data_IF_440830763214
#
_entry.id   IF_440830763214
#
_cell.length_a   1.000
_cell.length_b   1.000
_cell.length_c   1.000
_cell.angle_alpha   90.00
_cell.angle_beta   90.00
_cell.angle_gamma   90.00
#
_symmetry.space_group_name_H-M   'P 1'
#
loop_
_entity.id
_entity.type
_entity.pdbx_description
1 polymer ?
#
# COMPACT_ATOMS: atom_id res chain seq x y z
N UNK A 1 -26.83 -4.14 -25.01
CA UNK A 1 -27.44 -4.22 -23.87
C UNK A 1 -27.33 -2.15 -23.25
N UNK A 2 -28.37 -2.00 -23.67
CA UNK A 2 -29.43 -0.15 -22.82
C UNK A 2 -28.80 -0.34 -21.71
N UNK A 3 -27.51 0.23 -21.00
CA UNK A 3 -27.71 -0.21 -19.43
C UNK A 3 -28.45 0.96 -19.32
N UNK A 4 -29.77 0.78 -18.72
CA UNK A 4 -30.48 1.79 -17.36
C UNK A 4 -29.86 2.56 -16.57
N UNK A 5 -29.94 4.03 -16.94
CA UNK A 5 -29.05 5.26 -16.04
C UNK A 5 -29.46 4.97 -14.56
N UNK A 6 -30.74 4.49 -14.27
CA UNK A 6 -31.36 4.31 -13.02
C UNK A 6 -31.31 2.63 -12.08
N UNK A 7 -30.32 1.98 -12.64
CA UNK A 7 -29.53 1.05 -11.63
C UNK A 7 -28.56 1.83 -11.15
N UNK A 8 -27.56 2.36 -11.42
CA UNK A 8 -26.52 3.20 -10.78
C UNK A 8 -26.87 3.93 -9.53
N UNK A 9 -26.44 3.48 -8.71
CA UNK A 9 -26.37 4.35 -7.27
C UNK A 9 -25.64 5.16 -7.40
N UNK A 10 -25.77 6.44 -6.94
CA UNK A 10 -24.76 7.45 -6.44
C UNK A 10 -23.39 7.33 -5.83
N UNK A 11 -22.75 7.91 -6.24
CA UNK A 11 -21.31 7.77 -5.26
C UNK A 11 -21.33 7.80 -3.86
N UNK A 12 -22.38 8.96 -3.40
CA UNK A 12 -23.01 9.26 -2.07
C UNK A 12 -23.44 8.47 -1.57
N UNK A 13 -24.57 7.95 -1.84
CA UNK A 13 -25.46 7.00 -1.62
C UNK A 13 -24.50 5.36 -1.49
N UNK A 14 -24.12 5.05 -1.88
CA UNK A 14 -23.19 4.01 -2.37
C UNK A 14 -22.04 3.99 -0.80
N UNK A 15 -21.04 5.44 -0.96
CA UNK A 15 -20.33 5.71 0.27
C UNK A 15 -21.16 5.36 1.68
N UNK A 16 -22.16 5.71 1.98
CA UNK A 16 -22.94 6.28 3.15
C UNK A 16 -23.40 4.50 3.35
N UNK A 17 -23.80 3.50 2.40
CA UNK A 17 -24.02 2.64 2.49
C UNK A 17 -22.74 1.18 2.61
N UNK A 18 -21.36 1.65 2.07
CA UNK A 18 -20.46 0.99 2.24
C UNK A 18 -19.30 1.26 3.56
N UNK A 19 -20.15 2.33 4.37
CA UNK A 19 -18.91 2.71 5.29
C UNK A 19 -19.17 1.88 6.44
N UNK A 20 -20.53 1.23 6.76
CA UNK A 20 -20.76 0.58 7.81
C UNK A 20 -20.25 -1.43 7.48
N UNK A 21 -20.42 -1.95 6.66
CA UNK A 21 -19.90 -2.84 6.61
C UNK A 21 -17.97 -2.76 6.17
N UNK A 22 -17.94 -1.73 5.79
CA UNK A 22 -16.15 -1.66 5.63
C UNK A 22 -15.86 -1.44 6.98
N UNK A 23 -16.11 -0.86 8.31
CA UNK A 23 -15.96 -0.48 9.32
C UNK A 23 -16.64 -1.85 10.31
N UNK A 24 -17.14 -2.72 9.76
CA UNK A 24 -17.26 -3.93 10.63
C UNK A 24 -16.08 -4.89 10.19
N UNK A 25 -16.22 -4.70 8.93
CA UNK A 25 -14.44 -5.48 8.37
C UNK A 25 -13.69 -5.17 9.10
N UNK A 26 -13.52 -3.93 9.21
CA UNK A 26 -11.91 -3.62 9.91
C UNK A 26 -11.90 -3.85 11.48
N UNK A 27 -13.50 -3.78 11.93
CA UNK A 27 -13.36 -4.28 13.13
C UNK A 27 -13.35 -5.82 13.69
N UNK A 28 -13.79 -6.44 12.65
CA UNK A 28 -13.81 -7.99 12.61
C UNK A 28 -12.52 -8.35 12.32
N UNK A 29 -11.37 -7.64 11.07
CA UNK A 29 -9.94 -8.41 11.07
C UNK A 29 -9.47 -7.83 12.53
N UNK A 30 -9.47 -6.64 13.08
CA UNK A 30 -8.85 -6.48 14.57
C UNK A 30 -9.61 -7.20 15.58
N UNK A 31 -10.62 -7.43 16.06
CA UNK A 31 -11.08 -8.21 16.99
C UNK A 31 -10.32 -10.20 16.65
N UNK A 32 -10.53 -10.32 15.61
CA UNK A 32 -9.98 -11.90 15.09
C UNK A 32 -8.27 -11.94 14.98
N UNK A 33 -7.38 -10.58 14.76
CA UNK A 33 -6.68 -10.17 15.07
C UNK A 33 -5.79 -10.27 16.52
N UNK A 34 -6.32 -9.98 16.89
CA UNK A 34 -5.95 -9.77 18.74
C UNK A 34 -6.26 -10.81 19.24
N UNK A 35 -7.32 -11.77 18.94
CA UNK A 35 -7.62 -13.50 19.42
C UNK A 35 -6.94 -14.84 19.00
N UNK A 36 -6.13 -14.10 17.81
CA UNK A 36 -4.93 -14.84 16.83
C UNK A 36 -3.81 -15.34 17.85
N UNK A 37 -3.60 -13.38 18.17
CA UNK A 37 -1.92 -13.37 19.10
C UNK A 37 -2.25 -13.46 20.31
N UNK A 38 -3.99 -13.45 20.87
CA UNK A 38 -4.03 -13.75 22.44
C UNK A 38 -4.00 -15.64 22.42
N UNK A 39 -4.19 -16.61 21.56
CA UNK A 39 -4.00 -17.54 21.04
C UNK A 39 -2.50 -18.32 21.18
N UNK A 40 -2.06 -17.27 20.45
CA UNK A 40 -0.58 -17.50 20.19
C UNK A 40 0.14 -17.39 20.99
N UNK A 41 0.41 -16.03 22.29
CA UNK A 41 0.77 -16.16 22.88
C UNK A 41 0.37 -16.97 24.37
N UNK A 42 -0.48 -17.59 24.78
CA UNK A 42 -0.87 -18.36 25.60
C UNK A 42 -0.87 -19.83 25.23
N UNK A 43 -0.33 -20.08 24.26
CA UNK A 43 -0.09 -21.48 23.98
C UNK A 43 1.42 -21.53 23.91
N UNK A 44 2.25 -20.13 23.73
CA UNK A 44 3.82 -19.99 23.47
C UNK A 44 4.29 -19.87 25.32
N UNK A 45 3.40 -18.67 25.53
CA UNK A 45 3.48 -18.68 27.17
C UNK A 45 2.29 -18.52 28.01
N UNK A 46 2.99 -18.62 29.39
CA UNK A 46 1.41 -18.64 30.48
C UNK A 46 0.28 -17.63 30.09
N UNK A 47 -0.88 -18.32 29.89
CA UNK A 47 -1.82 -17.23 29.47
C UNK A 47 -1.85 -16.06 30.26
N UNK A 48 -1.91 -15.85 31.66
CA UNK A 48 -1.46 -14.92 32.73
C UNK A 48 -0.58 -13.64 32.11
N UNK A 49 0.50 -13.83 31.43
CA UNK A 49 1.27 -13.01 31.17
C UNK A 49 1.06 -12.93 29.65
N UNK A 50 0.08 -13.67 28.95
CA UNK A 50 -1.13 -13.20 27.75
C UNK A 50 -1.60 -12.14 27.89
N UNK A 51 -2.44 -11.89 29.22
CA UNK A 51 -3.27 -10.63 29.31
C UNK A 51 -2.60 -9.57 29.09
N UNK A 52 -1.35 -9.58 30.34
CA UNK A 52 -0.75 -8.47 31.02
C UNK A 52 0.06 -8.01 29.77
N UNK A 53 0.71 -8.54 28.64
CA UNK A 53 1.23 -8.12 27.76
C UNK A 53 0.23 -7.44 26.82
N UNK A 54 -0.55 -7.95 26.27
CA UNK A 54 -1.62 -7.65 25.53
C UNK A 54 -2.53 -6.26 26.61
N UNK A 55 -2.44 -6.29 26.91
CA UNK A 55 -3.62 -5.12 28.01
C UNK A 55 -2.16 -3.69 28.14
N UNK A 56 -0.65 -3.97 28.24
CA UNK A 56 -0.10 -2.95 28.31
C UNK A 56 0.07 -2.08 27.09
N UNK A 57 0.21 -2.91 26.12
CA UNK A 57 0.36 -2.82 24.91
C UNK A 57 -0.77 -2.19 24.36
N UNK A 58 -2.03 -2.39 24.01
CA UNK A 58 -2.64 -1.59 23.80
C UNK A 58 -2.92 -0.19 24.54
N UNK A 59 -2.75 0.14 25.91
CA UNK A 59 -2.80 1.12 26.86
C UNK A 59 -1.88 2.10 26.42
N UNK A 60 -0.59 1.58 26.29
CA UNK A 60 0.23 2.23 26.17
C UNK A 60 0.65 2.56 24.94
N UNK A 61 0.02 2.12 23.21
CA UNK A 61 -0.18 2.58 21.44
C UNK A 61 -1.80 3.60 21.86
N UNK A 62 -2.40 3.35 22.26
CA UNK A 62 -3.56 4.22 22.33
C UNK A 62 -3.61 5.68 23.34
N UNK A 63 -3.17 5.38 24.57
CA UNK A 63 -3.14 6.34 25.19
C UNK A 63 -1.72 7.76 24.98
N UNK A 64 -0.59 6.88 24.52
CA UNK A 64 0.68 7.28 24.87
C UNK A 64 1.46 7.99 23.09
N UNK A 65 1.31 6.50 22.10
CA UNK A 65 1.41 6.86 21.04
C UNK A 65 0.84 7.30 19.80
N UNK A 66 -0.07 7.29 19.71
CA UNK A 66 -1.76 7.66 18.93
C UNK A 66 -1.99 9.42 18.64
N UNK A 67 -1.84 9.73 20.34
CA UNK A 67 -2.06 11.39 20.31
C UNK A 67 -0.91 12.25 19.90
N UNK A 68 0.69 11.48 20.16
CA UNK A 68 1.81 12.11 20.34
C UNK A 68 1.99 12.57 18.87
N UNK A 69 1.49 11.51 17.34
CA UNK A 69 2.08 11.23 16.34
C UNK A 69 1.89 12.51 15.26
N UNK A 70 3.30 12.72 14.62
CA UNK A 70 3.26 14.30 13.82
C UNK A 70 3.11 13.71 12.53
N UNK A 71 2.28 14.05 11.53
CA UNK A 71 2.38 14.24 10.01
C UNK A 71 3.37 14.71 9.05
N UNK A 72 4.01 15.36 10.07
CA UNK A 72 5.20 16.26 9.28
C UNK A 72 6.34 15.53 9.51
N UNK A 73 6.30 14.61 10.26
CA UNK A 73 7.71 13.92 11.05
C UNK A 73 7.34 12.55 9.73
N UNK A 74 6.41 11.81 9.68
CA UNK A 74 5.60 11.39 8.80
C UNK A 74 6.17 11.26 7.06
N UNK A 75 5.55 12.57 6.64
CA UNK A 75 5.43 13.04 5.68
C UNK A 75 7.61 13.66 5.09
N UNK A 76 8.07 13.77 6.01
CA UNK A 76 9.68 14.11 5.84
C UNK A 76 10.21 12.97 5.64
N UNK A 77 9.68 11.46 6.34
CA UNK A 77 10.15 10.34 5.92
C UNK A 77 9.17 9.68 4.61
N UNK A 78 8.57 9.80 4.15
CA UNK A 78 7.60 9.13 2.93
C UNK A 78 8.43 10.30 2.24
N UNK A 79 9.01 11.64 2.17
CA UNK A 79 9.30 11.98 1.01
C UNK A 79 11.14 11.54 0.72
N UNK A 80 12.05 11.16 1.90
CA UNK A 80 13.21 10.47 1.62
C UNK A 80 12.69 8.99 1.10
N UNK A 81 11.90 8.78 1.56
CA UNK A 81 11.44 6.99 0.37
C UNK A 81 11.07 7.05 -0.76
N UNK A 82 10.34 8.37 -1.66
CA UNK A 82 9.81 8.86 -2.49
C UNK A 82 11.38 9.05 -3.34
N UNK A 83 12.38 9.89 -2.74
CA UNK A 83 13.82 10.25 -3.18
C UNK A 83 14.51 8.69 -3.86
N UNK A 84 14.74 7.48 -2.85
CA UNK A 84 14.91 6.43 -2.81
C UNK A 84 14.79 5.62 -3.70
N UNK A 85 13.05 5.42 -3.51
CA UNK A 85 12.64 4.91 -4.81
C UNK A 85 12.64 5.01 -6.20
N UNK A 86 12.87 6.68 -6.76
CA UNK A 86 13.22 7.62 -7.69
C UNK A 86 14.88 7.45 -8.12
N UNK A 87 15.84 6.64 -7.01
CA UNK A 87 16.93 6.62 -7.53
C UNK A 87 17.02 4.69 -7.55
N UNK A 88 16.07 3.95 -7.39
CA UNK A 88 16.46 2.80 -7.36
C UNK A 88 16.46 1.94 -8.78
N UNK A 89 17.28 0.94 -9.14
CA UNK A 89 17.76 0.29 -10.16
C UNK A 89 16.48 -0.20 -10.55
N UNK A 90 15.29 -0.92 -10.41
CA UNK A 90 13.66 -1.09 -10.45
C UNK A 90 13.45 0.01 -11.29
N UNK A 91 13.49 1.26 -11.17
CA UNK A 91 12.93 2.59 -12.38
C UNK A 91 14.10 1.85 -13.49
N UNK A 92 15.13 1.80 -13.82
CA UNK A 92 15.81 1.46 -14.78
C UNK A 92 15.19 0.52 -15.49
N UNK A 93 15.01 -0.85 -15.15
CA UNK A 93 14.71 -1.83 -16.02
C UNK A 93 12.91 -1.55 -15.91
N UNK A 94 12.27 -1.06 -15.40
CA UNK A 94 10.87 -0.48 -15.82
C UNK A 94 10.93 0.94 -16.88
N UNK A 95 11.73 1.78 -17.05
CA UNK A 95 12.06 2.45 -18.20
C UNK A 95 12.78 1.97 -19.54
N UNK A 96 13.45 0.24 -19.24
CA UNK A 96 13.51 -0.44 -20.71
C UNK A 96 12.20 -0.90 -20.83
N UNK A 97 11.39 -1.48 -20.21
CA UNK A 97 9.69 -2.05 -20.54
C UNK A 97 9.20 -0.76 -21.29
N UNK A 98 9.32 0.34 -20.89
CA UNK A 98 8.63 1.64 -21.70
C UNK A 98 9.40 1.45 -22.64
N UNK A 99 10.43 1.37 -22.83
CA UNK A 99 11.04 1.76 -24.44
C UNK A 99 10.34 0.41 -25.58
N UNK A 100 10.15 -0.76 -25.08
CA UNK A 100 9.96 -2.02 -25.37
C UNK A 100 8.30 -1.61 -25.99
N UNK A 101 7.89 -0.79 -24.76
CA UNK A 101 5.84 -1.13 -24.98
C UNK A 101 5.84 -0.10 -26.41
N UNK A 102 6.73 1.17 -26.72
CA UNK A 102 6.81 2.15 -27.42
C UNK A 102 7.54 0.99 -28.90
N UNK A 103 7.85 0.69 -28.59
CA UNK A 103 7.97 0.16 -30.27
C UNK A 103 7.32 -1.28 -30.45
N UNK A 104 6.37 -1.71 -29.32
CA UNK A 104 5.21 -2.32 -29.69
C UNK A 104 4.33 -1.31 -30.53
N UNK A 105 4.17 0.03 -30.37
CA UNK A 105 3.26 0.55 -31.46
C UNK A 105 3.83 0.46 -32.51
N UNK A 106 4.90 -0.26 -33.18
CA UNK A 106 5.23 -0.44 -34.60
C UNK A 106 4.46 -1.72 -35.42
N UNK A 107 4.22 -2.06 -34.52
CA UNK A 107 3.39 -3.46 -34.67
C UNK A 107 2.03 -3.53 -34.86
N UNK A 108 1.51 -2.23 -34.42
CA UNK A 108 -0.19 -1.81 -34.59
C UNK A 108 -0.38 -2.38 -36.41
N UNK A 109 -1.33 -2.99 -36.44
CA UNK A 109 -1.91 -2.99 -37.69
C UNK A 109 -2.95 -1.19 -38.20
N UNK A 110 -2.38 -1.38 -39.29
CA UNK A 110 -2.43 0.37 -39.73
C UNK A 110 -3.97 0.15 -40.38
N UNK A 111 -4.08 -0.32 -40.92
CA UNK A 111 -5.24 -1.47 -41.94
C UNK A 111 -6.59 -1.69 -41.35
N UNK A 112 -6.96 -1.33 -40.23
CA UNK A 112 -8.07 -1.73 -39.19
C UNK A 112 -8.74 -0.47 -39.02
N UNK A 113 -10.12 -0.90 -39.50
CA UNK A 113 -11.38 0.06 -39.84
C UNK A 113 -11.37 1.29 -38.59
N UNK A 114 -10.93 1.58 -37.25
CA UNK A 114 -10.24 2.57 -36.29
C UNK A 114 -9.47 2.18 -35.59
N UNK A 115 -8.38 2.73 -36.32
CA UNK A 115 -6.63 3.11 -36.15
C UNK A 115 -6.52 3.57 -34.53
N UNK A 116 -7.72 4.46 -34.56
CA UNK A 116 -6.91 5.50 -33.56
C UNK A 116 -7.77 4.84 -32.29
N UNK A 117 -8.52 3.95 -31.92
CA UNK A 117 -9.03 3.27 -30.82
C UNK A 117 -8.05 2.30 -30.79
N UNK A 118 -7.49 1.14 -31.87
CA UNK A 118 -6.08 0.39 -31.38
C UNK A 118 -5.22 1.11 -30.83
N UNK A 119 -4.79 2.11 -31.34
CA UNK A 119 -3.46 3.04 -30.55
C UNK A 119 -3.72 3.43 -28.92
N UNK A 120 -4.97 4.19 -29.07
CA UNK A 120 -5.47 4.21 -27.99
C UNK A 120 -5.66 3.43 -26.46
N UNK A 121 -6.37 2.26 -27.16
CA UNK A 121 -6.46 1.28 -26.11
C UNK A 121 -4.98 0.32 -26.28
N UNK A 122 -3.94 0.33 -26.78
CA UNK A 122 -2.86 -0.33 -26.63
C UNK A 122 -1.76 0.20 -25.73
N UNK A 123 -2.05 1.70 -25.47
CA UNK A 123 -1.33 2.68 -25.25
C UNK A 123 -1.61 3.07 -23.52
N UNK A 124 -2.88 3.06 -23.44
CA UNK A 124 -3.60 3.05 -22.18
C UNK A 124 -3.76 1.56 -21.52
N UNK A 125 -3.70 0.66 -22.12
CA UNK A 125 -3.62 -0.77 -21.71
C UNK A 125 -2.17 -1.05 -21.20
N UNK A 126 -1.26 -0.45 -21.77
CA UNK A 126 -0.07 -1.32 -21.63
C UNK A 126 0.52 -0.27 -20.47
N UNK A 127 0.21 0.97 -20.78
CA UNK A 127 0.65 1.64 -19.15
C UNK A 127 0.11 2.01 -18.45
N UNK A 128 -1.56 0.51 -18.07
CA UNK A 128 -2.21 1.22 -17.03
C UNK A 128 -1.43 -0.36 -16.48
N UNK A 129 -0.96 -1.70 -17.19
CA UNK A 129 -0.20 -2.89 -16.37
C UNK A 129 1.27 -2.30 -16.22
N UNK A 130 1.76 -1.59 -17.12
CA UNK A 130 3.14 -1.45 -16.55
C UNK A 130 2.96 -0.29 -15.02
N UNK A 131 2.62 0.33 -15.10
CA UNK A 131 2.42 1.24 -13.63
C UNK A 131 1.99 0.20 -12.54
N UNK A 132 1.02 -0.26 -12.78
CA UNK A 132 0.56 -1.87 -11.46
C UNK A 132 1.44 -2.23 -11.38
N UNK A 133 2.36 -2.91 -12.27
CA UNK A 133 3.17 -3.53 -12.25
C UNK A 133 4.62 -2.87 -11.22
N UNK A 134 4.72 -1.62 -11.71
CA UNK A 134 5.42 -0.81 -11.06
C UNK A 134 5.47 -0.49 -9.45
N UNK A 135 3.95 -0.17 -9.10
CA UNK A 135 3.30 -0.01 -8.01
C UNK A 135 3.88 -1.01 -7.05
N UNK A 136 3.54 -2.21 -7.54
CA UNK A 136 3.73 -3.82 -6.77
C UNK A 136 4.77 -3.94 -6.35
N UNK A 137 6.15 -3.78 -7.53
CA UNK A 137 7.72 -4.08 -6.82
C UNK A 137 7.70 -3.27 -6.28
N UNK A 138 7.75 -1.56 -6.28
CA UNK A 138 8.49 -0.50 -5.53
C UNK A 138 7.41 -0.77 -3.67
N UNK A 139 6.54 -1.46 -3.86
CA UNK A 139 5.58 -1.32 -2.92
C UNK A 139 5.98 -2.79 -1.70
N UNK A 140 6.27 -3.82 -2.54
CA UNK A 140 6.80 -5.09 -1.70
C UNK A 140 8.19 -4.85 -1.64
N UNK A 141 8.91 -4.27 -2.21
CA UNK A 141 10.29 -4.24 -2.25
C UNK A 141 10.82 -3.08 -1.46
N UNK A 142 9.88 -1.45 -1.11
CA UNK A 142 10.30 -0.99 -0.25
C UNK A 142 11.24 -1.32 1.18
N UNK A 143 10.29 -1.90 2.06
CA UNK A 143 10.58 -2.62 3.54
C UNK A 143 12.26 -3.44 3.43
N UNK A 144 11.95 -4.43 2.49
CA UNK A 144 12.86 -5.35 2.52
C UNK A 144 14.61 -5.19 1.93
N UNK A 145 13.86 -3.83 0.96
CA UNK A 145 15.40 -3.60 0.74
C UNK A 145 16.19 -2.12 1.81
N UNK A 146 15.36 -1.58 2.73
CA UNK A 146 16.09 -0.99 3.62
C UNK A 146 16.39 -1.35 4.44
N UNK A 147 16.09 -3.03 5.26
CA UNK A 147 16.71 -3.98 5.75
C UNK A 147 17.92 -4.61 5.64
N UNK A 148 17.77 -4.85 4.16
CA UNK A 148 18.64 -5.13 3.07
C UNK A 148 20.41 -4.42 3.21
N UNK A 149 19.88 -3.13 2.64
CA UNK A 149 21.04 -2.23 2.89
C UNK A 149 21.40 -1.62 4.11
N UNK A 150 20.58 -2.15 5.14
CA UNK A 150 20.90 -1.26 6.54
C UNK A 150 20.65 0.21 6.89
N UNK A 151 19.79 0.74 5.97
CA UNK A 151 19.43 2.20 6.02
C UNK A 151 17.94 1.88 7.28
N UNK A 152 17.35 1.39 7.42
CA UNK A 152 16.44 1.35 8.56
C UNK A 152 17.56 1.49 9.89
N UNK A 153 18.52 0.95 10.21
CA UNK A 153 19.27 1.45 11.38
C UNK A 153 19.45 2.97 11.81
N UNK A 154 19.60 3.54 10.22
CA UNK A 154 19.71 5.34 10.54
C UNK A 154 19.02 6.02 10.81
N UNK A 155 17.28 5.05 10.72
CA UNK A 155 16.07 5.89 11.34
C UNK A 155 15.50 5.40 12.49
N UNK A 156 16.29 4.24 13.05
CA UNK A 156 15.63 3.67 14.57
C UNK A 156 16.36 4.61 15.53
N UNK A 157 17.29 4.93 15.18
CA UNK A 157 18.36 5.83 16.03
C UNK A 157 17.72 7.36 16.44
N UNK A 158 16.49 7.58 15.57
CA UNK A 158 16.15 9.12 15.81
C UNK A 158 14.89 8.84 16.63
N UNK A 159 14.47 9.93 17.02
CA UNK A 159 13.20 9.68 18.16
C UNK A 159 11.78 9.40 17.18
N UNK A 160 11.83 8.75 16.81
CA UNK A 160 10.68 8.88 15.55
C UNK A 160 10.15 7.27 16.31
N UNK A 161 8.76 7.32 16.44
CA UNK A 161 8.00 6.41 16.54
C UNK A 161 7.91 4.69 15.61
N UNK A 162 7.62 3.37 16.11
CA UNK A 162 7.59 2.25 15.13
C UNK A 162 6.68 2.38 14.00
N UNK A 163 5.48 2.98 14.60
CA UNK A 163 4.39 3.28 13.76
C UNK A 163 4.36 4.61 12.74
N UNK A 164 5.36 5.57 12.91
CA UNK A 164 5.55 6.59 12.17
C UNK A 164 6.31 5.91 11.15
N UNK A 165 7.53 5.16 10.94
CA UNK A 165 8.60 4.32 10.36
C UNK A 165 7.47 3.67 9.55
N UNK A 166 6.64 2.99 9.39
CA UNK A 166 5.49 2.44 8.93
C UNK A 166 4.43 3.07 7.81
N UNK A 167 4.24 4.35 8.50
CA UNK A 167 3.18 4.84 7.63
C UNK A 167 3.81 6.31 6.85
N UNK A 168 5.42 5.96 7.16
CA UNK A 168 5.84 7.18 6.41
C UNK A 168 6.85 6.12 5.33
N UNK A 169 7.14 4.82 5.35
CA UNK A 169 8.01 3.94 4.22
C UNK A 169 6.99 3.19 3.72
N UNK A 170 5.61 2.90 4.08
CA UNK A 170 4.38 2.02 2.90
C UNK A 170 3.58 2.89 2.30
#
# INVERSE_FOLDING_TARGET
>A
MVVDPSEFISFGDWFWEAIVPFLLTIVTLLVGGLVFWFVQLAVRRHPRVAVDIIGRTLHNSIFRDLPSTSLRRIFAMARLAIHEALRSRVLVIFAIFVVLLLFGGWFLDVENDHPARLYLTFVLSSTSYLIIALAMFLSAFSLPNDIKNRTIYTITTKPVRSHEIFMGRV
#
